data_IF_053814186912
#
_entry.id   IF_053814186912
#
_cell.length_a   1.000
_cell.length_b   1.000
_cell.length_c   1.000
_cell.angle_alpha   90.00
_cell.angle_beta   90.00
_cell.angle_gamma   90.00
#
_symmetry.space_group_name_H-M   'P 1'
#
loop_
_entity.id
_entity.type
_entity.pdbx_description
1 polymer ?
#
# COMPACT_ATOMS: atom_id res chain seq x y z
N UNK A 1 -26.75 -35.53 37.13
CA UNK A 1 -25.54 -34.44 37.47
C UNK A 1 -25.61 -33.95 35.84
N UNK A 2 -25.73 -32.89 35.62
CA UNK A 2 -25.47 -31.84 34.02
C UNK A 2 -23.97 -31.17 34.64
N UNK A 3 -23.02 -31.54 33.60
CA UNK A 3 -21.34 -30.91 33.66
C UNK A 3 -21.41 -30.32 32.39
N UNK A 4 -21.90 -28.94 32.89
CA UNK A 4 -21.91 -27.62 31.78
C UNK A 4 -20.14 -27.48 31.91
N UNK A 5 -19.75 -27.92 30.64
CA UNK A 5 -18.70 -27.42 30.11
C UNK A 5 -18.29 -25.90 29.69
N UNK A 6 -17.99 -24.55 30.85
CA UNK A 6 -17.65 -23.69 30.25
C UNK A 6 -16.51 -23.71 29.30
N UNK A 7 -16.97 -22.90 28.18
CA UNK A 7 -15.92 -23.04 27.11
C UNK A 7 -15.95 -21.04 27.17
N UNK A 8 -14.52 -21.37 27.90
CA UNK A 8 -13.36 -19.60 27.65
C UNK A 8 -13.05 -19.77 26.55
N UNK A 9 -14.06 -18.69 25.42
CA UNK A 9 -13.48 -18.32 24.05
C UNK A 9 -11.90 -17.22 24.48
N UNK A 10 -11.10 -17.72 24.22
CA UNK A 10 -10.01 -16.37 24.31
C UNK A 10 -10.37 -15.31 23.61
N UNK A 11 -10.71 -14.04 23.73
CA UNK A 11 -10.62 -13.29 22.64
C UNK A 11 -8.78 -12.96 22.48
N UNK A 12 -8.22 -13.09 21.31
CA UNK A 12 -6.79 -12.82 21.01
C UNK A 12 -7.03 -11.37 20.80
N UNK A 13 -5.95 -10.54 21.19
CA UNK A 13 -6.24 -9.20 21.10
C UNK A 13 -5.65 -9.11 19.28
N UNK A 14 -6.57 -8.62 18.62
CA UNK A 14 -6.73 -7.71 17.65
C UNK A 14 -5.62 -6.83 17.34
N UNK A 15 -4.10 -7.04 16.74
CA UNK A 15 -3.22 -6.51 16.72
C UNK A 15 -3.32 -5.44 15.55
N UNK A 16 -2.66 -4.32 15.51
CA UNK A 16 -2.52 -3.43 14.48
C UNK A 16 -0.81 -3.74 13.86
N UNK A 17 -0.80 -3.33 12.76
CA UNK A 17 -0.14 -3.00 11.80
C UNK A 17 0.41 -1.56 11.33
N UNK A 18 1.57 -1.64 11.01
CA UNK A 18 2.49 -0.80 10.08
C UNK A 18 1.40 -0.07 9.06
N UNK A 19 0.73 1.21 8.38
CA UNK A 19 -0.03 1.18 7.09
C UNK A 19 1.10 1.65 6.02
N UNK A 20 0.88 0.86 5.62
CA UNK A 20 1.53 0.61 4.16
C UNK A 20 1.26 1.18 2.85
N UNK A 21 1.52 2.01 2.06
CA UNK A 21 1.37 2.53 1.27
C UNK A 21 2.00 2.80 -0.17
N UNK A 22 1.80 2.31 -1.31
CA UNK A 22 2.21 2.89 -2.48
C UNK A 22 1.48 3.19 -3.52
N UNK A 23 2.32 4.45 -4.31
CA UNK A 23 2.25 4.73 -5.45
C UNK A 23 2.91 4.01 -6.84
N UNK A 24 2.66 4.19 -7.80
CA UNK A 24 2.98 3.64 -9.25
C UNK A 24 2.56 4.16 -10.79
N UNK A 25 3.29 4.79 -11.32
CA UNK A 25 2.92 5.08 -12.42
C UNK A 25 3.85 4.89 -13.58
N UNK A 26 3.44 5.26 -14.96
CA UNK A 26 3.59 4.94 -16.38
C UNK A 26 4.13 5.99 -16.95
N UNK A 27 4.88 5.88 -18.04
CA UNK A 27 5.65 6.60 -18.77
C UNK A 27 4.15 7.48 -19.51
N UNK A 28 2.83 6.89 -19.86
CA UNK A 28 1.97 7.68 -20.60
C UNK A 28 0.96 8.35 -19.46
N UNK A 29 1.61 8.70 -17.95
CA UNK A 29 0.58 9.29 -17.56
C UNK A 29 -0.31 8.68 -16.61
N UNK A 30 -0.52 7.46 -17.06
CA UNK A 30 -1.18 6.37 -15.98
C UNK A 30 -0.60 6.21 -14.69
N UNK A 31 -1.25 6.05 -13.67
CA UNK A 31 -0.91 5.91 -12.45
C UNK A 31 -2.03 4.77 -11.79
N UNK A 32 -1.49 4.03 -10.79
CA UNK A 32 -2.47 3.70 -9.44
C UNK A 32 -2.02 3.81 -8.32
N UNK A 33 -2.41 3.85 -7.02
CA UNK A 33 -2.33 3.65 -5.86
C UNK A 33 -2.88 3.15 -4.68
N UNK A 34 -1.99 2.87 -3.94
CA UNK A 34 -2.69 2.20 -2.23
C UNK A 34 -2.62 2.93 -1.23
N UNK A 35 -3.21 2.81 -0.58
CA UNK A 35 -2.85 3.48 0.92
C UNK A 35 -3.74 2.68 2.01
N UNK A 36 -3.28 2.28 3.18
CA UNK A 36 -3.44 1.79 4.50
C UNK A 36 -3.54 0.49 4.17
N UNK A 37 -2.36 0.03 3.40
CA UNK A 37 -2.61 -1.64 3.58
C UNK A 37 -1.84 -2.12 4.06
N UNK A 38 -1.92 -3.57 5.28
CA UNK A 38 -1.31 -4.38 5.79
C UNK A 38 0.26 -4.56 5.66
N UNK A 39 0.79 -4.15 4.54
CA UNK A 39 2.03 -4.35 3.77
C UNK A 39 2.62 -3.70 2.56
N UNK A 40 3.82 -3.69 2.69
CA UNK A 40 4.43 -2.51 1.46
C UNK A 40 4.11 -3.37 -0.02
N UNK A 41 3.91 -4.88 0.29
CA UNK A 41 4.36 -5.62 -0.43
C UNK A 41 2.92 -5.60 -1.40
N UNK A 42 1.81 -5.94 -0.29
CA UNK A 42 0.10 -5.82 -0.85
C UNK A 42 -0.02 -4.04 -1.25
N UNK A 43 0.37 -3.05 -1.00
CA UNK A 43 0.33 -1.83 -1.11
C UNK A 43 0.81 -2.08 -2.81
N UNK A 44 1.90 -2.08 -3.00
CA UNK A 44 2.53 -2.21 -3.89
C UNK A 44 1.92 -3.02 -5.40
N UNK A 45 1.21 -4.27 -4.81
CA UNK A 45 1.14 -5.30 -5.99
C UNK A 45 -0.55 -4.29 -6.12
N UNK A 46 -1.22 -3.77 -5.82
CA UNK A 46 -2.74 -3.07 -5.33
C UNK A 46 -2.30 -1.87 -6.40
N UNK A 47 -1.50 -1.09 -6.42
CA UNK A 47 -1.20 0.59 -6.90
C UNK A 47 -0.74 -0.05 -7.90
N UNK A 48 0.21 -1.30 -8.34
CA UNK A 48 0.10 -1.66 -9.93
C UNK A 48 -0.54 -2.52 -10.66
N UNK A 49 -1.87 -2.88 -10.03
CA UNK A 49 -2.84 -3.36 -10.88
C UNK A 49 -4.22 -2.24 -10.62
N UNK A 50 -3.59 -1.54 -10.37
CA UNK A 50 -4.78 -0.17 -10.63
C UNK A 50 -3.96 0.73 -11.87
N UNK A 51 -2.64 0.53 -11.95
CA UNK A 51 -1.67 1.16 -12.41
C UNK A 51 -2.02 0.24 -14.05
N UNK A 52 -2.00 -1.49 -14.40
CA UNK A 52 -1.63 -1.73 -15.35
C UNK A 52 -3.13 -2.25 -16.12
N UNK A 53 -4.18 -1.08 -15.65
CA UNK A 53 -5.84 -1.54 -16.26
C UNK A 53 -5.60 -0.20 -17.03
N UNK A 54 -4.49 0.41 -17.43
CA UNK A 54 -4.62 1.86 -18.04
C UNK A 54 -3.24 1.87 -18.95
N UNK A 55 -1.88 1.49 -18.42
CA UNK A 55 -1.26 1.31 -19.37
C UNK A 55 -0.54 -0.16 -18.83
N UNK A 56 0.74 -0.64 -20.11
CA UNK A 56 1.11 -1.57 -19.55
C UNK A 56 2.90 -1.70 -19.24
N UNK A 57 2.81 -0.32 -18.87
CA UNK A 57 4.86 0.08 -18.63
C UNK A 57 4.35 0.98 -17.30
N UNK A 58 4.08 0.20 -16.27
CA UNK A 58 4.18 1.00 -15.12
C UNK A 58 5.49 0.86 -14.06
N UNK A 59 6.34 2.12 -14.45
CA UNK A 59 7.47 1.78 -14.18
C UNK A 59 8.24 2.26 -12.65
N UNK A 60 7.70 3.39 -12.12
CA UNK A 60 8.05 3.57 -10.96
C UNK A 60 7.09 3.33 -9.97
N UNK A 61 8.29 3.60 -9.26
CA UNK A 61 7.51 2.41 -7.33
C UNK A 61 7.91 3.27 -6.70
N UNK A 62 7.02 3.61 -5.91
CA UNK A 62 7.43 4.14 -4.34
C UNK A 62 6.85 3.62 -3.10
N UNK A 63 7.24 3.00 -2.14
CA UNK A 63 6.37 2.57 -1.12
C UNK A 63 6.71 3.05 0.13
N UNK A 64 5.87 2.91 1.05
CA UNK A 64 6.34 3.29 2.31
C UNK A 64 5.47 2.07 3.49
N UNK A 65 5.87 2.55 4.58
CA UNK A 65 5.22 1.50 5.58
C UNK A 65 6.06 2.33 6.97
N UNK A 66 4.96 3.34 7.22
CA UNK A 66 4.35 3.97 8.09
C UNK A 66 3.72 3.92 9.20
N UNK A 67 3.65 4.23 10.86
CA UNK A 67 2.70 4.09 11.47
C UNK A 67 1.93 5.05 11.27
N UNK A 68 2.30 6.61 10.86
CA UNK A 68 1.62 7.55 11.20
C UNK A 68 2.33 8.32 10.16
N UNK A 69 1.54 9.47 9.73
CA UNK A 69 2.24 10.62 8.46
C UNK A 69 1.09 10.85 7.68
N UNK A 70 1.26 11.56 6.43
CA UNK A 70 0.60 12.22 5.54
C UNK A 70 1.14 11.62 4.02
N UNK A 71 0.37 11.43 3.49
CA UNK A 71 0.76 10.95 2.19
C UNK A 71 0.10 11.44 1.04
N UNK A 72 0.55 12.15 -0.07
CA UNK A 72 -0.31 13.08 -0.88
C UNK A 72 0.09 13.17 -2.70
N UNK A 73 -0.67 12.74 -3.56
CA UNK A 73 -0.78 12.50 -5.02
C UNK A 73 -0.31 13.69 -5.49
N UNK A 74 0.15 14.64 -6.19
CA UNK A 74 -0.14 15.47 -7.15
C UNK A 74 -0.16 15.16 -9.32
N UNK A 75 -0.96 15.74 -9.44
CA UNK A 75 -0.73 15.65 -11.70
C UNK A 75 -0.93 17.21 -11.99
N UNK A 76 -0.48 17.15 -13.33
CA UNK A 76 -0.39 18.32 -13.89
C UNK A 76 -0.59 17.35 -15.53
N UNK A 77 -0.72 18.37 -16.06
CA UNK A 77 -1.11 18.02 -17.82
C UNK A 77 -0.18 16.65 -18.24
N UNK A 78 1.36 16.81 -18.26
CA UNK A 78 1.67 15.29 -18.17
C UNK A 78 2.80 15.06 -16.96
N UNK A 79 2.55 15.86 -16.39
CA UNK A 79 3.64 15.47 -14.46
C UNK A 79 2.88 14.56 -13.37
N UNK A 80 3.84 13.86 -12.50
CA UNK A 80 2.75 13.52 -11.57
C UNK A 80 4.44 14.66 -10.19
N UNK A 81 3.80 14.05 -8.85
CA UNK A 81 4.26 14.01 -7.64
C UNK A 81 3.99 13.76 -6.34
N UNK A 82 4.70 12.55 -5.66
CA UNK A 82 3.83 12.26 -4.65
C UNK A 82 5.11 12.22 -3.55
N UNK A 83 4.32 12.47 -2.64
CA UNK A 83 4.78 12.41 -0.94
C UNK A 83 4.34 10.83 0.11
N UNK A 84 5.09 10.08 0.74
CA UNK A 84 4.40 9.10 1.41
C UNK A 84 5.19 9.44 2.64
N UNK A 85 3.88 9.26 3.54
CA UNK A 85 4.70 9.37 5.05
C UNK A 85 5.50 10.18 6.15
N UNK A 86 4.85 11.74 5.37
CA UNK A 86 5.75 12.50 5.59
C UNK A 86 4.87 13.55 7.16
N UNK A 87 5.64 13.79 7.78
CA UNK A 87 5.09 13.84 9.20
C UNK A 87 4.30 15.18 9.67
N UNK A 88 3.83 16.25 8.15
CA UNK A 88 3.01 16.69 8.61
C UNK A 88 1.98 17.28 6.88
N UNK A 89 0.91 17.27 7.07
CA UNK A 89 0.08 17.13 6.14
C UNK A 89 0.61 18.15 4.94
N UNK A 90 0.97 19.54 5.32
CA UNK A 90 1.32 20.40 4.42
C UNK A 90 2.94 20.18 3.50
N UNK A 91 3.60 19.70 4.66
CA UNK A 91 4.81 18.86 4.04
C UNK A 91 4.30 17.86 2.93
N UNK A 92 3.00 17.00 2.80
CA UNK A 92 3.12 16.26 1.78
C UNK A 92 2.66 16.52 0.64
N UNK A 93 1.70 17.83 0.99
CA UNK A 93 1.36 18.45 -0.58
C UNK A 93 2.63 19.43 -1.01
N UNK A 94 3.28 20.14 -0.22
CA UNK A 94 4.08 20.84 -0.85
C UNK A 94 4.83 20.29 -1.31
N UNK A 95 5.41 19.13 -1.12
CA UNK A 95 6.72 17.95 -1.39
C UNK A 95 5.86 17.16 -3.04
N UNK A 96 4.75 16.98 -2.79
CA UNK A 96 3.76 16.55 -3.73
C UNK A 96 3.61 17.64 -5.02
N UNK A 97 3.47 18.38 -4.74
CA UNK A 97 3.33 19.76 -5.48
C UNK A 97 4.66 19.86 -6.52
N UNK A 98 5.66 20.09 -5.68
CA UNK A 98 7.09 20.53 -5.86
C UNK A 98 7.72 19.71 -6.87
N UNK A 99 7.77 18.05 -6.90
CA UNK A 99 7.73 16.95 -7.35
C UNK A 99 7.55 17.23 -8.63
N UNK A 100 5.53 17.52 -8.81
CA UNK A 100 4.92 17.21 -10.03
C UNK A 100 5.58 18.69 -10.74
N UNK A 101 5.48 19.90 -9.97
CA UNK A 101 6.22 21.07 -10.69
C UNK A 101 7.71 21.21 -11.41
N UNK A 102 8.06 20.02 -11.35
CA UNK A 102 9.46 19.89 -11.89
C UNK A 102 9.11 19.17 -13.59
N UNK A 103 8.05 19.14 -14.00
CA UNK A 103 8.15 18.88 -14.57
C UNK A 103 6.61 19.55 -15.73
N UNK A 104 5.66 20.21 -15.15
CA UNK A 104 4.52 20.85 -15.43
C UNK A 104 4.10 21.99 -14.36
N UNK A 105 3.83 23.39 -15.01
CA UNK A 105 3.37 24.29 -14.04
C UNK A 105 1.82 24.26 -13.64
N UNK A 106 1.08 23.79 -14.32
CA UNK A 106 -0.39 23.01 -14.14
C UNK A 106 -0.31 22.15 -12.94
N UNK A 107 0.31 22.02 -11.95
CA UNK A 107 0.45 21.27 -10.84
C UNK A 107 -1.10 21.17 -9.94
N UNK A 108 -1.70 20.44 -9.44
CA UNK A 108 -2.72 20.67 -8.92
C UNK A 108 -2.68 19.37 -7.62
N UNK A 109 -3.22 19.43 -6.62
CA UNK A 109 -3.27 18.54 -5.35
C UNK A 109 -4.45 17.33 -6.08
N UNK A 110 -4.09 16.18 -6.71
CA UNK A 110 -4.83 15.03 -6.82
C UNK A 110 -5.46 14.21 -5.79
N UNK A 111 -4.92 14.03 -4.82
CA UNK A 111 -4.98 12.67 -3.91
C UNK A 111 -4.25 13.43 -2.38
N UNK A 112 -5.02 13.52 -1.46
CA UNK A 112 -4.64 13.62 0.02
C UNK A 112 -4.75 12.01 1.37
N UNK A 113 -3.73 11.74 1.84
CA UNK A 113 -4.43 10.39 2.42
C UNK A 113 -3.66 10.84 3.87
N UNK A 114 -4.15 9.84 4.96
CA UNK A 114 -3.93 10.05 6.59
C UNK A 114 -3.32 8.30 6.45
N UNK A 115 -1.71 8.23 6.80
CA UNK A 115 -1.46 7.00 6.85
C UNK A 115 -2.43 6.72 8.30
N UNK A 116 -2.67 5.50 8.63
CA UNK A 116 -3.46 4.82 9.51
C UNK A 116 -3.06 3.67 9.83
N UNK A 117 -2.91 2.92 11.29
CA UNK A 117 -2.76 1.76 11.16
C UNK A 117 -3.64 0.46 11.02
N UNK A 118 -3.54 -0.60 10.37
CA UNK A 118 -4.69 -1.26 9.73
C UNK A 118 -4.37 -2.41 10.82
N UNK A 119 -5.80 -3.36 10.82
CA UNK A 119 -5.56 -4.63 11.76
C UNK A 119 -4.48 -5.16 11.19
N UNK A 120 -3.80 -6.42 11.78
CA UNK A 120 -3.00 -7.48 11.51
C UNK A 120 -3.74 -8.07 10.43
N UNK A 121 -3.78 -8.37 9.77
CA UNK A 121 -4.02 -9.72 8.78
C UNK A 121 -3.76 -10.81 10.00
N UNK A 122 -4.77 -11.84 10.27
CA UNK A 122 -4.70 -12.94 10.94
C UNK A 122 -4.02 -13.75 10.21
N UNK A 123 -2.62 -14.04 10.58
CA UNK A 123 -1.61 -15.40 10.27
C UNK A 123 -2.46 -16.30 10.28
N UNK A 124 -3.11 -16.38 9.45
CA UNK A 124 -3.86 -17.78 8.70
C UNK A 124 -2.29 -18.86 9.25
N UNK A 125 -2.65 -19.95 9.97
CA UNK A 125 -1.40 -21.03 9.31
C UNK A 125 -0.69 -20.90 8.32
N UNK A 126 0.34 -20.88 8.08
CA UNK A 126 1.05 -21.32 6.95
C UNK A 126 0.76 -22.57 6.94
N UNK A 127 0.23 -23.24 5.23
CA UNK A 127 0.11 -24.30 5.12
C UNK A 127 1.07 -25.20 4.92
N UNK A 128 1.29 -25.99 5.23
CA UNK A 128 2.63 -26.86 5.77
C UNK A 128 2.80 -27.28 3.99
N UNK A 129 3.96 -27.01 3.72
CA UNK A 129 4.59 -27.00 2.46
C UNK A 129 4.09 -28.42 1.75
N UNK A 130 4.08 -28.12 0.77
CA UNK A 130 3.12 -29.31 -0.43
C UNK A 130 4.60 -30.22 -0.39
N UNK A 131 4.38 -31.85 -0.11
CA UNK A 131 5.48 -32.49 -0.78
C UNK A 131 5.65 -32.43 -1.89
N UNK A 132 6.57 -31.88 -2.42
CA UNK A 132 7.29 -31.99 -3.72
C UNK A 132 7.43 -33.65 -4.32
N UNK A 133 6.76 -34.08 -5.44
CA UNK A 133 7.36 -35.53 -5.65
C UNK A 133 8.43 -35.52 -6.00
N UNK A 134 9.24 -36.54 -5.44
CA UNK A 134 10.82 -36.68 -6.14
C UNK A 134 10.36 -37.03 -7.48
N UNK A 135 11.90 -36.55 -7.94
CA UNK A 135 11.91 -37.22 -9.23
C UNK A 135 12.09 -38.61 -9.30
N UNK A 136 11.46 -39.15 -10.58
CA UNK A 136 11.39 -40.31 -10.82
C UNK A 136 12.83 -40.33 -11.89
N UNK A 137 13.64 -41.46 -10.97
CA UNK A 137 14.77 -42.24 -11.49
C UNK A 137 14.46 -42.46 -12.58
N UNK A 138 14.68 -42.23 -14.05
CA UNK A 138 15.21 -43.47 -14.85
C UNK A 138 15.95 -44.25 -14.98
#
# INVERSE_FOLDING_TARGET
>A
MLRTTLLIAALLPAGSVMAASAVVFSDSGAYGFAYNQPSASLALQTAIGHCARRSGNCTEVVSTSADSGYSAIASGSAAFGHALGERDERAAIDKALAMCRRAADDCQLEFLWRERPVPAPLRLPAHPPMPVPAPRQY
#
